data_IF_840780888711
#
_entry.id   IF_840780888711
#
_cell.length_a   1.000
_cell.length_b   1.000
_cell.length_c   1.000
_cell.angle_alpha   90.00
_cell.angle_beta   90.00
_cell.angle_gamma   90.00
#
_symmetry.space_group_name_H-M   'P 1'
#
loop_
_entity.id
_entity.type
_entity.pdbx_description
1 polymer ?
#
# COMPACT_ATOMS: atom_id res chain seq x y z
N UNK A 1 -52.92 6.82 11.58
CA UNK A 1 -52.86 6.81 13.09
C UNK A 1 -51.21 7.51 13.31
N UNK A 2 -51.30 8.49 14.22
CA UNK A 2 -49.73 9.12 14.57
C UNK A 2 -49.37 8.05 15.45
N UNK A 3 -48.16 7.69 15.03
CA UNK A 3 -47.27 7.00 15.63
C UNK A 3 -46.80 7.62 16.90
N UNK A 4 -47.28 7.43 17.90
CA UNK A 4 -46.34 8.07 19.25
C UNK A 4 -44.90 7.66 19.61
N UNK A 5 -44.47 9.11 19.95
CA UNK A 5 -43.06 9.04 19.97
C UNK A 5 -42.54 8.41 21.47
N UNK A 6 -41.53 7.49 21.93
CA UNK A 6 -41.41 6.95 22.68
C UNK A 6 -40.46 7.31 23.89
N UNK A 7 -40.84 8.33 24.88
CA UNK A 7 -39.97 9.37 25.37
C UNK A 7 -39.56 8.19 26.38
N UNK A 8 -39.68 7.37 26.77
CA UNK A 8 -38.42 6.33 27.98
C UNK A 8 -37.37 5.59 27.16
N UNK A 9 -37.27 5.53 26.01
CA UNK A 9 -36.02 5.18 24.86
C UNK A 9 -35.37 6.42 25.02
N UNK A 10 -35.62 7.46 24.99
CA UNK A 10 -34.51 8.73 24.87
C UNK A 10 -34.06 8.84 25.92
N UNK A 11 -34.70 8.64 27.18
CA UNK A 11 -33.98 8.79 28.61
C UNK A 11 -33.02 8.32 28.82
N UNK A 12 -33.12 6.47 28.53
CA UNK A 12 -31.99 5.73 28.42
C UNK A 12 -30.35 5.56 27.94
N UNK A 13 -30.66 6.52 26.78
CA UNK A 13 -29.39 7.47 25.77
C UNK A 13 -28.74 8.14 26.35
N UNK A 14 -29.64 8.77 27.30
CA UNK A 14 -28.42 10.07 28.01
C UNK A 14 -27.47 9.69 28.92
N UNK A 15 -28.23 8.43 29.88
CA UNK A 15 -27.21 8.20 30.59
C UNK A 15 -26.44 6.79 30.74
N UNK A 16 -25.87 7.06 29.34
CA UNK A 16 -24.80 5.94 28.55
C UNK A 16 -24.97 4.79 28.96
N UNK A 17 -26.01 4.00 29.22
CA UNK A 17 -26.53 2.92 29.39
C UNK A 17 -27.17 2.34 27.77
N UNK A 18 -26.64 2.53 26.72
CA UNK A 18 -26.23 2.05 25.67
C UNK A 18 -26.84 0.52 25.37
N UNK A 19 -27.04 -0.25 24.54
CA UNK A 19 -27.65 -2.08 24.51
C UNK A 19 -26.55 -2.12 23.79
N UNK A 20 -26.23 -0.98 22.83
CA UNK A 20 -25.19 -1.42 21.77
C UNK A 20 -23.23 -1.53 22.51
N UNK A 21 -23.35 -0.66 23.59
CA UNK A 21 -21.91 -0.50 23.78
C UNK A 21 -21.21 -0.79 25.39
N UNK A 22 -21.19 -2.20 25.35
CA UNK A 22 -20.51 -3.23 26.28
C UNK A 22 -19.68 -2.31 27.35
N UNK A 23 -19.69 -1.97 28.25
CA UNK A 23 -18.08 -1.29 28.50
C UNK A 23 -17.35 -2.16 29.03
N UNK A 24 -15.68 -1.98 28.39
CA UNK A 24 -14.93 -3.14 28.33
C UNK A 24 -14.33 -3.53 29.73
N UNK A 25 -14.49 -4.45 30.46
CA UNK A 25 -13.79 -4.91 31.69
C UNK A 25 -12.35 -4.99 31.41
N UNK A 26 -11.74 -4.71 32.10
CA UNK A 26 -10.63 -3.92 32.58
C UNK A 26 -10.34 -5.60 32.62
N UNK A 27 -9.36 -5.89 32.06
CA UNK A 27 -8.65 -7.19 32.10
C UNK A 27 -6.86 -6.54 32.86
N UNK A 28 -6.59 -7.56 33.78
CA UNK A 28 -5.65 -7.22 34.87
C UNK A 28 -4.42 -7.97 33.80
N UNK A 29 -3.49 -6.95 34.41
CA UNK A 29 -1.92 -6.80 34.34
C UNK A 29 -1.46 -8.60 34.64
N UNK A 30 -0.92 -9.40 33.51
CA UNK A 30 -0.23 -10.42 34.16
C UNK A 30 1.20 -10.14 33.67
N UNK A 31 2.02 -10.51 34.93
CA UNK A 31 3.39 -10.61 35.12
C UNK A 31 4.38 -11.04 34.14
N UNK A 32 5.45 -11.00 33.67
CA UNK A 32 6.26 -11.26 32.53
C UNK A 32 7.00 -13.26 33.52
N UNK A 33 7.12 -13.58 32.89
CA UNK A 33 7.59 -15.26 32.99
C UNK A 33 9.12 -14.81 33.14
N UNK A 34 9.49 -15.31 34.22
CA UNK A 34 10.69 -15.55 34.72
C UNK A 34 11.75 -16.60 33.65
N UNK A 35 13.35 -16.30 33.78
CA UNK A 35 14.10 -16.96 32.75
C UNK A 35 14.58 -18.10 33.12
N UNK A 36 14.88 -18.92 31.88
CA UNK A 36 14.85 -20.15 31.70
C UNK A 36 16.28 -20.30 31.94
N UNK A 37 17.25 -21.05 32.59
CA UNK A 37 18.39 -21.33 32.77
C UNK A 37 19.28 -22.12 31.36
N UNK A 38 20.21 -21.58 31.11
CA UNK A 38 21.13 -22.01 29.71
C UNK A 38 22.21 -22.88 30.41
N UNK A 39 21.75 -24.37 29.68
CA UNK A 39 22.72 -25.57 30.11
C UNK A 39 23.84 -25.46 28.42
N UNK A 40 25.20 -25.25 28.96
CA UNK A 40 26.21 -25.19 27.87
C UNK A 40 26.91 -27.05 28.25
N UNK A 41 27.02 -27.86 27.37
CA UNK A 41 27.83 -28.88 27.57
C UNK A 41 29.12 -28.69 26.46
N UNK A 42 30.50 -29.38 26.51
CA UNK A 42 31.52 -28.77 26.16
C UNK A 42 31.98 -28.72 24.95
N UNK A 43 33.00 -27.86 24.59
CA UNK A 43 34.18 -27.87 23.14
C UNK A 43 35.28 -29.04 23.46
N UNK A 44 35.35 -30.05 22.26
CA UNK A 44 36.62 -30.54 22.77
C UNK A 44 36.85 -30.25 20.84
N UNK A 45 38.26 -29.71 21.01
CA UNK A 45 39.43 -29.62 19.63
C UNK A 45 39.48 -30.80 19.75
N UNK A 46 40.37 -31.27 18.33
CA UNK A 46 41.14 -32.33 17.93
C UNK A 46 41.38 -32.21 16.17
N UNK A 47 42.55 -31.82 15.91
CA UNK A 47 42.49 -32.07 14.29
C UNK A 47 43.73 -32.75 14.88
N UNK A 48 44.31 -33.89 14.00
CA UNK A 48 44.93 -33.41 11.97
C UNK A 48 44.03 -34.10 11.17
N UNK A 49 44.36 -33.98 9.79
CA UNK A 49 44.89 -34.70 8.78
C UNK A 49 45.59 -35.42 8.38
N UNK A 50 45.56 -37.03 7.63
CA UNK A 50 45.14 -36.23 5.89
C UNK A 50 44.78 -38.29 5.07
N UNK A 51 44.56 -37.30 3.88
CA UNK A 51 44.58 -38.41 2.75
C UNK A 51 43.66 -37.97 1.39
N UNK A 52 43.96 -38.31 0.47
CA UNK A 52 43.75 -37.72 -0.77
C UNK A 52 42.10 -38.77 -1.39
N UNK A 53 41.54 -38.23 -2.43
CA UNK A 53 40.98 -38.56 -3.63
C UNK A 53 39.95 -38.27 -4.34
N UNK A 54 39.00 -38.16 -5.00
CA UNK A 54 39.54 -37.20 -6.27
C UNK A 54 38.05 -36.01 -6.52
N UNK A 55 38.74 -35.53 -7.73
CA UNK A 55 37.91 -33.97 -8.36
C UNK A 55 36.40 -34.47 -8.50
N UNK A 56 34.83 -34.18 -8.03
CA UNK A 56 33.61 -34.40 -9.27
C UNK A 56 34.36 -33.57 -10.05
N UNK A 57 33.85 -34.33 -11.31
CA UNK A 57 33.37 -33.85 -12.72
C UNK A 57 32.87 -32.42 -12.81
N UNK A 58 33.26 -31.13 -12.81
CA UNK A 58 32.21 -30.20 -13.15
C UNK A 58 31.56 -30.16 -14.73
N UNK A 59 30.51 -30.36 -14.41
CA UNK A 59 30.09 -30.55 -15.61
C UNK A 59 29.18 -28.55 -15.63
N UNK A 60 29.92 -28.07 -16.24
CA UNK A 60 29.29 -26.65 -16.49
C UNK A 60 28.02 -26.37 -17.08
N UNK A 61 27.27 -26.35 -16.88
CA UNK A 61 26.25 -26.09 -17.34
C UNK A 61 26.29 -24.67 -17.44
N UNK A 62 26.52 -24.58 -18.66
CA UNK A 62 26.25 -22.91 -19.43
C UNK A 62 24.99 -22.09 -18.91
N UNK A 63 24.93 -21.28 -18.36
CA UNK A 63 24.12 -20.64 -17.89
C UNK A 63 23.34 -19.86 -19.26
N UNK A 64 22.04 -20.58 -19.72
CA UNK A 64 21.63 -20.00 -20.43
C UNK A 64 20.85 -18.47 -20.35
N UNK A 65 21.62 -17.41 -20.27
CA UNK A 65 21.05 -15.91 -20.36
C UNK A 65 19.56 -16.17 -21.11
N UNK A 66 18.02 -15.81 -20.34
CA UNK A 66 17.10 -15.54 -20.53
C UNK A 66 17.31 -14.00 -21.12
N UNK A 67 17.81 -13.94 -22.17
CA UNK A 67 17.19 -12.70 -22.99
C UNK A 67 16.60 -11.60 -22.08
N UNK A 68 17.40 -10.41 -22.20
CA UNK A 68 17.05 -8.87 -21.54
C UNK A 68 15.81 -8.77 -22.35
N UNK A 69 14.45 -9.27 -21.93
CA UNK A 69 13.29 -8.31 -22.58
C UNK A 69 13.15 -7.06 -21.93
N UNK A 70 13.71 -6.32 -23.01
CA UNK A 70 13.96 -4.95 -22.75
C UNK A 70 12.15 -4.02 -22.30
N UNK A 71 11.91 -3.70 -21.51
CA UNK A 71 10.64 -3.33 -20.63
C UNK A 71 9.93 -2.20 -21.72
N UNK A 72 9.10 -2.49 -22.32
CA UNK A 72 8.31 -1.17 -23.19
C UNK A 72 7.79 0.08 -22.00
N UNK A 73 8.70 1.10 -22.22
CA UNK A 73 8.39 2.01 -21.54
C UNK A 73 6.97 2.84 -20.82
N UNK A 74 6.22 2.02 -21.39
CA UNK A 74 4.51 1.95 -21.00
C UNK A 74 4.36 1.05 -20.33
N UNK A 75 4.49 0.10 -20.26
CA UNK A 75 4.21 -1.24 -19.44
C UNK A 75 5.28 -0.75 -18.31
N UNK A 76 6.34 -0.41 -18.02
CA UNK A 76 6.73 0.46 -16.70
C UNK A 76 6.39 1.14 -16.12
N UNK A 77 5.80 2.43 -17.02
CA UNK A 77 5.13 3.63 -15.68
C UNK A 77 3.56 2.94 -15.56
N UNK A 78 3.11 1.93 -16.39
CA UNK A 78 1.34 1.37 -15.40
C UNK A 78 1.94 0.68 -14.44
N UNK A 79 3.01 -0.23 -14.17
CA UNK A 79 3.44 -1.00 -13.35
C UNK A 79 3.29 -0.33 -11.55
N UNK A 80 4.82 0.67 -11.85
CA UNK A 80 5.19 1.70 -11.50
C UNK A 80 3.81 2.63 -10.31
N UNK A 81 3.09 3.06 -11.45
CA UNK A 81 1.94 3.61 -10.86
C UNK A 81 0.82 3.20 -10.32
N UNK A 82 0.48 1.31 -11.04
CA UNK A 82 -0.51 0.73 -10.17
C UNK A 82 0.22 0.67 -8.69
N UNK A 83 1.38 0.30 -8.46
CA UNK A 83 2.47 0.01 -6.92
C UNK A 83 2.16 0.65 -6.76
N UNK A 84 2.05 2.31 -6.88
CA UNK A 84 2.24 3.41 -5.93
C UNK A 84 0.79 3.70 -5.63
N UNK A 85 -0.58 3.36 -6.12
CA UNK A 85 -1.97 3.67 -5.46
C UNK A 85 -1.90 2.50 -4.86
N UNK A 86 -1.17 1.64 -4.86
CA UNK A 86 -2.10 0.18 -3.76
C UNK A 86 -1.20 0.84 -2.42
N UNK A 87 -0.64 1.32 -2.45
CA UNK A 87 0.52 2.00 -0.64
C UNK A 87 -0.86 3.10 -0.14
N UNK A 88 -1.12 2.48 0.99
CA UNK A 88 -2.11 3.30 1.34
C UNK A 88 -1.33 4.42 2.07
N UNK A 89 -1.52 5.81 1.82
CA UNK A 89 -0.83 7.24 2.13
C UNK A 89 -1.38 7.74 3.63
N UNK A 90 -0.61 7.75 4.31
CA UNK A 90 -0.65 8.12 5.60
C UNK A 90 -0.78 10.15 5.91
N UNK A 91 -0.95 10.77 4.71
CA UNK A 91 -1.06 12.32 4.39
C UNK A 91 -1.97 12.45 3.59
N UNK A 92 -3.15 13.26 4.84
CA UNK A 92 -4.37 13.75 4.26
C UNK A 92 -3.89 15.14 2.92
N UNK A 93 -4.65 14.80 1.66
CA UNK A 93 -4.41 15.79 0.99
C UNK A 93 -5.96 16.21 0.64
N UNK A 94 -5.95 17.83 0.68
CA UNK A 94 -7.20 18.15 0.41
C UNK A 94 -6.96 19.24 -0.81
N UNK A 95 -7.72 18.82 -2.16
CA UNK A 95 -7.10 19.46 -3.48
C UNK A 95 -9.17 20.36 -3.33
N UNK A 96 -8.61 21.42 -4.21
CA UNK A 96 -10.00 22.30 -4.62
C UNK A 96 -10.57 21.89 -5.65
N UNK A 97 -11.63 20.89 -6.26
CA UNK A 97 -11.34 21.15 -7.89
C UNK A 97 -12.77 21.69 -8.03
N UNK A 98 -12.69 22.26 -9.41
CA UNK A 98 -13.95 22.83 -10.05
C UNK A 98 -15.14 22.46 -10.19
N UNK A 99 -16.22 22.73 -10.74
CA UNK A 99 -17.47 21.72 -11.04
C UNK A 99 -16.78 20.98 -11.83
N UNK A 100 -16.56 21.20 -13.00
CA UNK A 100 -16.28 20.50 -14.54
C UNK A 100 -15.38 19.14 -13.95
N UNK A 101 -14.27 19.38 -12.86
CA UNK A 101 -13.35 18.55 -12.90
C UNK A 101 -14.22 17.16 -12.09
N UNK A 102 -14.74 18.00 -11.09
CA UNK A 102 -15.54 16.99 -10.61
C UNK A 102 -16.68 15.98 -10.85
N UNK A 103 -17.15 16.59 -12.17
CA UNK A 103 -18.21 15.93 -13.19
C UNK A 103 -17.49 15.02 -13.69
N UNK A 104 -16.18 15.31 -14.38
CA UNK A 104 -15.19 14.73 -15.34
C UNK A 104 -15.18 13.06 -14.05
N UNK A 105 -14.40 13.44 -12.93
CA UNK A 105 -14.24 12.24 -12.08
C UNK A 105 -15.18 11.46 -11.97
N UNK A 106 -16.49 11.60 -11.65
CA UNK A 106 -17.52 11.36 -11.79
C UNK A 106 -18.08 10.75 -12.82
N UNK A 107 -18.06 11.01 -13.86
CA UNK A 107 -18.13 10.49 -15.14
C UNK A 107 -17.23 8.89 -15.41
N UNK A 108 -15.84 9.24 -15.44
CA UNK A 108 -15.01 8.29 -15.24
C UNK A 108 -15.54 6.98 -14.11
N UNK A 109 -15.73 7.52 -12.95
CA UNK A 109 -15.98 6.81 -11.87
C UNK A 109 -17.56 5.74 -12.69
N UNK A 110 -18.06 6.61 -13.53
CA UNK A 110 -19.64 5.84 -13.40
C UNK A 110 -19.17 4.62 -15.22
N UNK A 111 -18.41 5.29 -15.93
CA UNK A 111 -18.02 4.53 -16.60
C UNK A 111 -16.94 3.24 -16.22
N UNK A 112 -16.11 3.08 -15.22
CA UNK A 112 -15.87 1.90 -14.00
C UNK A 112 -16.90 0.82 -13.83
N UNK A 113 -17.52 1.58 -13.09
CA UNK A 113 -18.39 0.82 -12.53
C UNK A 113 -20.11 0.51 -13.70
N UNK A 114 -20.13 0.37 -14.81
CA UNK A 114 -20.50 0.17 -15.56
C UNK A 114 -20.31 -0.99 -15.94
N UNK A 115 -18.79 -1.13 -15.86
CA UNK A 115 -18.19 -2.37 -16.43
C UNK A 115 -17.61 -3.45 -15.20
N UNK A 116 -18.56 -3.09 -13.84
CA UNK A 116 -18.03 -4.04 -12.44
C UNK A 116 -16.70 -3.46 -12.07
N UNK A 117 -16.28 -2.22 -12.38
CA UNK A 117 -15.27 -2.60 -11.85
C UNK A 117 -15.10 -0.66 -10.95
N UNK A 118 -14.85 -1.31 -9.22
CA UNK A 118 -15.17 -0.05 -8.53
C UNK A 118 -13.54 0.92 -8.51
N UNK A 119 -13.99 1.75 -9.05
CA UNK A 119 -12.39 3.09 -8.61
C UNK A 119 -13.35 4.09 -7.45
N UNK A 120 -12.47 4.72 -6.99
CA UNK A 120 -13.06 5.78 -6.47
C UNK A 120 -11.91 7.64 -6.96
N UNK A 121 -12.90 8.24 -6.92
CA UNK A 121 -11.78 9.80 -7.01
C UNK A 121 -10.94 9.80 -6.41
N UNK A 122 -10.74 9.56 -5.25
CA UNK A 122 -9.19 9.37 -4.83
C UNK A 122 -8.56 8.47 -5.35
N UNK A 123 -8.59 7.67 -6.57
CA UNK A 123 -7.84 6.52 -6.75
C UNK A 123 -7.55 7.18 -8.37
N UNK A 124 -8.52 7.62 -8.36
CA UNK A 124 -8.59 8.40 -9.73
C UNK A 124 -7.26 9.75 -9.85
N UNK A 125 -7.70 10.32 -8.88
CA UNK A 125 -6.39 11.65 -8.90
C UNK A 125 -4.85 10.61 -8.64
N UNK A 126 -5.34 9.86 -7.34
CA UNK A 126 -3.84 9.22 -7.45
C UNK A 126 -2.94 8.87 -8.45
N UNK A 127 -3.42 8.33 -8.97
CA UNK A 127 -3.55 7.79 -10.54
C UNK A 127 -2.56 8.97 -11.67
N UNK A 128 -3.51 10.00 -11.53
CA UNK A 128 -3.20 11.51 -12.35
C UNK A 128 -1.73 11.75 -11.62
N UNK A 129 -1.99 12.15 -10.60
CA UNK A 129 -0.71 12.96 -9.69
C UNK A 129 0.73 11.90 -10.24
N UNK A 130 0.31 10.80 -10.30
CA UNK A 130 1.59 9.84 -10.26
C UNK A 130 2.18 9.92 -11.88
N UNK A 131 1.12 9.87 -12.41
CA UNK A 131 1.54 10.18 -13.62
C UNK A 131 2.28 11.33 -14.29
N UNK A 132 1.81 12.39 -14.03
CA UNK A 132 2.55 13.52 -14.27
C UNK A 132 3.83 13.45 -13.17
N UNK A 133 3.73 13.06 -12.32
CA UNK A 133 5.23 12.83 -11.47
C UNK A 133 6.54 12.26 -11.94
N UNK A 134 5.30 11.12 -13.09
CA UNK A 134 6.40 10.30 -13.59
C UNK A 134 6.76 10.94 -15.05
N UNK A 135 6.29 11.41 -15.26
CA UNK A 135 6.72 12.07 -16.50
C UNK A 135 7.36 13.26 -16.45
N UNK A 136 7.33 14.32 -15.49
CA UNK A 136 8.32 15.15 -15.08
C UNK A 136 9.76 14.14 -14.87
N UNK A 137 9.98 13.56 -14.30
CA UNK A 137 10.96 12.55 -13.62
C UNK A 137 11.89 11.86 -15.26
N UNK A 138 11.13 11.72 -16.24
CA UNK A 138 11.61 10.82 -17.09
C UNK A 138 12.20 11.97 -18.36
N UNK A 139 10.91 13.07 -18.60
CA UNK A 139 11.18 13.88 -19.13
C UNK A 139 12.03 15.08 -19.06
N UNK A 140 11.70 15.76 -17.53
CA UNK A 140 12.32 17.07 -17.14
C UNK A 140 11.53 18.09 -17.55
N UNK A 141 11.77 19.03 -18.18
CA UNK A 141 11.96 20.24 -18.48
C UNK A 141 10.54 20.16 -19.80
N UNK A 142 10.94 18.84 -20.54
CA UNK A 142 10.21 18.55 -21.15
C UNK A 142 8.33 18.05 -20.97
N UNK A 143 8.21 18.17 -19.80
CA UNK A 143 7.28 17.38 -19.06
C UNK A 143 6.13 17.83 -19.39
N UNK A 144 5.18 17.66 -19.00
CA UNK A 144 3.99 18.49 -19.70
C UNK A 144 3.07 19.43 -18.48
N UNK A 145 3.80 18.84 -17.34
CA UNK A 145 4.26 19.45 -15.80
C UNK A 145 5.19 20.64 -15.46
N UNK A 146 6.33 20.92 -16.77
CA UNK A 146 7.00 22.07 -16.47
C UNK A 146 6.68 22.95 -17.57
N UNK A 147 6.20 22.13 -18.80
CA UNK A 147 5.55 23.40 -19.77
C UNK A 147 4.38 24.46 -19.72
N UNK A 148 3.48 23.62 -18.30
CA UNK A 148 2.28 23.90 -18.31
C UNK A 148 2.92 25.29 -16.85
N UNK A 149 3.67 25.09 -16.13
CA UNK A 149 4.04 25.48 -14.85
C UNK A 149 4.29 26.68 -15.61
N UNK A 150 5.49 26.56 -16.78
CA UNK A 150 6.20 27.89 -17.24
C UNK A 150 4.87 29.34 -17.68
N UNK A 151 4.15 28.16 -18.33
CA UNK A 151 2.89 29.16 -19.08
C UNK A 151 1.93 29.64 -18.13
N UNK A 152 1.99 29.57 -16.72
CA UNK A 152 1.05 29.88 -16.05
C UNK A 152 1.62 30.97 -15.14
N UNK A 153 2.98 30.84 -15.30
CA UNK A 153 4.22 31.60 -14.18
C UNK A 153 5.03 33.28 -15.25
N UNK A 154 4.35 32.55 -16.53
CA UNK A 154 5.02 33.84 -17.80
C UNK A 154 4.13 34.67 -17.83
#
# INVERSE_FOLDING_TARGET
MPKKLNEDAILNELHGQSLFFKPKKEAQESEPPSPIPIVIPPVEVKKPTPAIEPAPSRDTTTPRYRDTVIPRQGDTLIETTRRAVKQFGKEAATHRFTLEEKRALKAIEHEYSEKGIRTSENEITRIAINYVVEDYRSNGEKSVLARVVELLNS
#
